data_IF_960973785823
#
_entry.id   IF_960973785823
#
_cell.length_a   1.000
_cell.length_b   1.000
_cell.length_c   1.000
_cell.angle_alpha   90.00
_cell.angle_beta   90.00
_cell.angle_gamma   90.00
#
_symmetry.space_group_name_H-M   'P 1'
#
loop_
_entity.id
_entity.type
_entity.pdbx_description
1 polymer ?
#
# COMPACT_ATOMS: atom_id res chain seq x y z
N UNK A 1 -8.84 -14.37 -18.54
CA UNK A 1 -8.66 -13.30 -17.53
C UNK A 1 -7.97 -13.73 -16.48
N UNK A 2 -6.13 -14.05 -16.09
CA UNK A 2 -6.11 -14.51 -15.15
C UNK A 2 -5.36 -13.63 -14.13
N UNK A 3 -5.96 -12.67 -13.89
CA UNK A 3 -5.93 -11.43 -12.80
C UNK A 3 -5.22 -12.15 -11.05
N UNK A 4 -5.69 -13.51 -10.91
CA UNK A 4 -5.68 -13.67 -9.51
C UNK A 4 -4.35 -14.82 -9.34
N UNK A 5 -3.58 -14.78 -10.18
CA UNK A 5 -2.38 -15.98 -9.35
C UNK A 5 -1.21 -15.34 -10.07
N UNK A 6 -1.32 -14.29 -11.05
CA UNK A 6 -0.14 -13.62 -11.85
C UNK A 6 0.85 -12.73 -10.64
N UNK A 7 1.89 -12.40 -10.53
CA UNK A 7 2.70 -11.31 -10.49
C UNK A 7 2.32 -10.09 -11.34
N UNK A 8 1.37 -9.24 -10.79
CA UNK A 8 0.22 -8.42 -11.37
C UNK A 8 1.55 -7.37 -12.27
N UNK A 9 2.68 -7.55 -12.66
CA UNK A 9 3.17 -6.69 -13.98
C UNK A 9 3.99 -5.52 -13.43
N UNK A 10 3.67 -4.83 -12.11
CA UNK A 10 3.77 -3.89 -10.99
C UNK A 10 5.26 -3.85 -10.39
N UNK A 11 6.60 -3.33 -11.06
CA UNK A 11 7.34 -3.21 -10.17
C UNK A 11 7.52 -1.89 -9.43
N UNK A 12 6.37 -2.00 -7.87
CA UNK A 12 6.33 -1.25 -7.29
C UNK A 12 6.07 -1.83 -5.71
N UNK A 13 5.26 -3.08 -5.77
CA UNK A 13 5.55 -3.62 -4.37
C UNK A 13 6.46 -4.34 -4.15
N UNK A 14 7.80 -4.14 -4.76
CA UNK A 14 9.04 -4.92 -4.51
C UNK A 14 9.95 -4.33 -4.40
N UNK A 15 10.64 -4.64 -3.60
CA UNK A 15 12.01 -3.36 -2.73
C UNK A 15 11.44 -2.64 -1.58
N UNK A 16 12.93 -2.08 -0.72
CA UNK A 16 12.76 -1.63 0.54
C UNK A 16 11.92 -0.99 1.66
N UNK A 17 10.83 -0.19 0.44
CA UNK A 17 10.30 0.78 1.15
C UNK A 17 8.69 -0.26 1.29
N UNK A 18 8.27 -1.13 0.01
CA UNK A 18 7.02 -1.95 0.56
C UNK A 18 7.85 -2.80 1.31
N UNK A 19 8.87 -3.15 1.86
CA UNK A 19 9.39 -4.13 2.74
C UNK A 19 9.03 -3.90 4.26
N UNK A 20 9.72 -2.40 4.12
CA UNK A 20 9.55 -1.33 5.07
C UNK A 20 7.65 -1.55 5.84
N UNK A 21 6.95 -0.90 4.74
CA UNK A 21 5.48 -1.14 5.04
C UNK A 21 4.94 -2.47 5.14
N UNK A 22 5.62 -3.70 4.80
CA UNK A 22 5.06 -4.84 5.38
C UNK A 22 5.66 -5.42 6.26
N UNK A 23 6.67 -5.18 7.00
CA UNK A 23 7.45 -5.48 8.61
C UNK A 23 6.51 -4.05 9.46
N UNK A 24 6.08 -3.10 9.32
CA UNK A 24 5.63 -2.16 10.19
C UNK A 24 4.18 -2.59 10.56
N UNK A 25 3.76 -2.80 11.76
CA UNK A 25 2.81 -3.27 12.70
C UNK A 25 1.36 -2.62 12.29
N UNK A 26 1.12 -2.28 11.62
CA UNK A 26 -0.26 -1.52 11.13
C UNK A 26 -1.11 -1.82 12.24
N UNK A 27 -1.62 -3.16 12.67
CA UNK A 27 -2.43 -3.31 13.91
C UNK A 27 -3.17 -2.30 14.48
N UNK A 28 -1.81 -1.90 15.28
CA UNK A 28 -1.57 -0.90 16.37
C UNK A 28 -2.38 0.72 15.80
N UNK A 29 -2.50 0.63 14.33
CA UNK A 29 -3.01 1.93 13.58
C UNK A 29 -4.18 1.90 13.03
N UNK A 30 -5.16 3.24 13.01
CA UNK A 30 -6.14 3.56 12.67
C UNK A 30 -6.52 2.66 11.22
N UNK A 31 -5.76 2.13 10.81
CA UNK A 31 -5.26 1.70 9.57
C UNK A 31 -5.91 0.82 9.52
N UNK A 32 -6.10 0.10 10.79
CA UNK A 32 -5.58 -1.60 10.95
C UNK A 32 -4.78 -2.84 10.26
N UNK A 33 -4.83 -4.02 10.71
CA UNK A 33 -3.62 -4.64 10.13
C UNK A 33 -3.91 -4.77 8.70
N UNK A 34 -2.60 -5.32 7.76
CA UNK A 34 -2.23 -4.88 6.36
C UNK A 34 -4.13 -5.68 5.30
N UNK A 35 -4.53 -6.83 6.03
CA UNK A 35 -5.05 -8.45 5.80
C UNK A 35 -6.60 -7.92 5.90
N UNK A 36 -6.90 -6.72 6.04
CA UNK A 36 -8.51 -5.39 6.51
C UNK A 36 -8.57 -4.32 5.71
N UNK A 37 -6.97 -3.83 5.02
CA UNK A 37 -6.94 -2.62 4.21
C UNK A 37 -7.51 -2.82 3.26
N UNK A 38 -8.80 -1.63 3.00
CA UNK A 38 -9.38 -1.42 1.61
C UNK A 38 -8.89 -1.78 0.15
N UNK A 39 -9.39 -1.77 -0.52
CA UNK A 39 -8.94 -2.11 -2.14
C UNK A 39 -8.29 -0.98 -2.37
N UNK A 40 -9.26 0.19 -2.06
CA UNK A 40 -8.55 1.41 -2.73
C UNK A 40 -7.47 1.93 -1.88
N UNK A 41 -6.92 1.51 -0.61
CA UNK A 41 -6.14 2.38 0.63
C UNK A 41 -4.80 1.06 -0.46
N UNK A 42 -5.10 0.18 -0.47
CA UNK A 42 -3.99 -0.89 -1.10
C UNK A 42 -3.06 -0.24 -3.08
N UNK A 43 -4.37 0.18 -3.57
CA UNK A 43 -3.96 1.07 -4.67
C UNK A 43 -3.42 2.05 -4.79
N UNK A 44 -3.88 3.21 -3.85
CA UNK A 44 -3.06 4.35 -3.38
C UNK A 44 -1.61 3.78 -2.84
N UNK A 45 -1.44 3.20 -2.25
CA UNK A 45 -0.16 2.80 -1.58
C UNK A 45 1.03 2.31 -3.41
N UNK A 46 -0.08 1.20 -3.68
CA UNK A 46 0.77 0.96 -5.16
C UNK A 46 0.99 1.99 -5.96
N UNK A 47 0.04 3.09 -6.24
CA UNK A 47 0.17 3.97 -7.23
C UNK A 47 1.79 4.78 -6.08
N UNK A 48 1.78 5.41 -5.19
CA UNK A 48 2.45 5.60 -4.72
C UNK A 48 4.04 5.12 -4.16
N UNK A 49 4.11 3.95 -4.17
CA UNK A 49 5.25 2.99 -4.38
C UNK A 49 6.06 3.26 -5.74
N UNK A 50 5.14 3.46 -7.13
CA UNK A 50 5.31 3.12 -8.38
C UNK A 50 5.88 4.49 -8.91
N UNK A 51 5.60 5.91 -8.02
CA UNK A 51 6.12 7.25 -8.73
C UNK A 51 7.36 7.38 -8.31
N UNK A 52 8.45 7.82 -8.94
CA UNK A 52 9.54 8.72 -8.95
C UNK A 52 9.95 9.34 -8.08
N UNK A 53 8.90 10.69 -7.60
CA UNK A 53 8.68 11.46 -6.88
C UNK A 53 8.18 11.08 -5.35
N UNK A 54 8.97 11.82 -4.29
CA UNK A 54 8.50 10.97 -2.92
C UNK A 54 6.92 11.79 -2.60
N UNK A 55 6.36 11.01 -2.26
CA UNK A 55 4.87 11.50 -1.99
C UNK A 55 4.36 11.11 -0.53
N UNK A 56 3.29 11.87 0.23
CA UNK A 56 2.89 11.42 1.33
C UNK A 56 1.65 11.33 1.12
N UNK A 57 0.68 10.55 2.24
CA UNK A 57 -0.84 10.37 1.55
C UNK A 57 -1.60 10.48 3.42
N UNK A 58 -2.14 11.51 3.13
CA UNK A 58 -2.55 11.54 4.69
C UNK A 58 -4.09 10.73 4.52
N UNK A 59 -4.59 9.88 5.59
CA UNK A 59 -5.49 8.83 5.43
C UNK A 59 -6.32 8.89 6.67
N UNK A 60 -8.11 9.07 6.46
CA UNK A 60 -8.72 8.83 7.89
C UNK A 60 -9.37 10.26 7.91
N UNK A 61 -10.62 10.09 8.94
CA UNK A 61 -11.40 11.22 9.37
C UNK A 61 -11.03 12.24 9.26
N UNK A 62 -9.63 12.42 9.91
CA UNK A 62 -9.08 13.73 10.11
C UNK A 62 -8.53 14.29 8.58
N UNK A 63 -8.34 13.88 7.72
CA UNK A 63 -7.66 14.33 6.49
C UNK A 63 -8.68 15.45 5.97
N UNK A 64 -9.53 15.60 6.81
CA UNK A 64 -10.49 16.30 5.74
C UNK A 64 -10.57 17.99 6.97
#
# INVERSE_FOLDING_TARGET
>A
MPFLSDHHGCQGWKGEMAERIRAFDWSATSLGALQHWSHSLCSTVQLMLGSPLPMVMLWGPWAT
#
